data_IF_445143178969
#
_entry.id   IF_445143178969
#
_cell.length_a   1.000
_cell.length_b   1.000
_cell.length_c   1.000
_cell.angle_alpha   90.00
_cell.angle_beta   90.00
_cell.angle_gamma   90.00
#
_symmetry.space_group_name_H-M   'P 1'
#
loop_
_entity.id
_entity.type
_entity.pdbx_description
1 polymer ?
#
# COMPACT_ATOMS: atom_id res chain seq x y z
N UNK A 1 29.29 -10.26 -4.10
CA UNK A 1 28.22 -9.68 -3.06
C UNK A 1 26.62 -9.50 -3.59
N UNK A 2 25.90 -10.04 -3.00
CA UNK A 2 24.60 -9.79 -3.35
C UNK A 2 24.37 -8.08 -3.98
N UNK A 3 23.69 -7.66 -4.34
CA UNK A 3 23.33 -6.10 -4.10
C UNK A 3 22.57 -5.78 -3.30
N UNK A 4 22.57 -4.60 -2.44
CA UNK A 4 21.39 -4.05 -1.43
C UNK A 4 20.14 -4.13 -1.85
N UNK A 5 19.23 -4.33 -1.11
CA UNK A 5 18.33 -4.40 -1.72
C UNK A 5 17.55 -2.68 -1.55
N UNK A 6 17.15 -2.62 -3.00
CA UNK A 6 16.64 -0.90 -3.04
C UNK A 6 15.43 -0.50 -2.67
N UNK A 7 15.08 0.16 -2.09
CA UNK A 7 13.17 0.70 -1.53
C UNK A 7 13.15 1.75 -2.75
N UNK A 8 11.82 1.34 -2.91
CA UNK A 8 11.32 2.73 -3.60
C UNK A 8 11.58 4.11 -2.85
N UNK A 9 11.35 5.07 -4.00
CA UNK A 9 12.24 6.29 -3.53
C UNK A 9 10.87 6.67 -3.37
N UNK A 10 10.59 8.04 -2.32
CA UNK A 10 9.55 8.97 -1.73
C UNK A 10 8.74 9.53 -3.07
N UNK A 11 7.46 9.27 -3.60
CA UNK A 11 7.55 10.59 -4.02
C UNK A 11 6.95 11.58 -3.68
N UNK A 12 6.15 12.21 -4.45
CA UNK A 12 5.80 13.90 -4.17
C UNK A 12 4.49 14.10 -4.06
N UNK A 13 3.78 12.27 -4.08
CA UNK A 13 2.05 12.24 -4.00
C UNK A 13 1.48 11.21 -3.98
N UNK A 14 0.58 11.27 -2.71
CA UNK A 14 0.15 10.02 -2.59
C UNK A 14 -0.02 8.74 -4.08
N UNK A 15 0.87 7.61 -4.14
CA UNK A 15 0.16 6.69 -5.22
C UNK A 15 -0.99 6.23 -5.33
N UNK A 16 -2.01 6.72 -4.48
CA UNK A 16 -3.54 6.19 -5.24
C UNK A 16 -4.26 7.37 -4.96
N UNK A 17 -4.47 8.61 -4.46
CA UNK A 17 -5.15 9.48 -4.55
C UNK A 17 -4.51 10.88 -5.22
N UNK A 18 -3.26 10.71 -5.39
CA UNK A 18 -2.95 11.93 -6.22
C UNK A 18 -1.98 13.04 -5.57
N UNK A 19 -2.98 13.23 -3.82
CA UNK A 19 -2.66 14.34 -3.26
C UNK A 19 -1.09 14.28 -2.78
N UNK A 20 -1.04 15.73 -2.42
CA UNK A 20 0.56 16.15 -1.93
C UNK A 20 0.29 16.01 -0.60
N UNK A 21 0.10 15.10 -0.23
CA UNK A 21 -0.08 14.61 1.24
C UNK A 21 1.22 14.43 1.81
N UNK A 22 1.03 14.41 3.46
CA UNK A 22 2.37 13.70 4.15
C UNK A 22 1.84 12.20 3.94
N UNK A 23 3.22 11.57 3.44
CA UNK A 23 2.82 10.05 2.93
C UNK A 23 3.22 9.09 3.99
N UNK A 24 2.62 7.88 4.23
CA UNK A 24 3.57 6.91 4.95
C UNK A 24 3.84 5.38 3.77
N UNK A 25 4.42 4.66 4.49
CA UNK A 25 4.75 3.67 3.24
C UNK A 25 4.26 2.37 3.71
N UNK A 26 3.34 1.90 2.93
CA UNK A 26 2.65 0.86 3.15
C UNK A 26 3.12 -0.15 2.40
N UNK A 27 3.23 -1.32 3.29
CA UNK A 27 3.88 -2.44 2.62
C UNK A 27 2.74 -3.28 1.71
N UNK A 28 2.69 -3.81 0.88
CA UNK A 28 1.97 -4.54 -0.22
C UNK A 28 1.94 -5.75 0.54
N UNK A 29 3.38 -6.26 1.08
CA UNK A 29 3.14 -7.78 1.74
C UNK A 29 3.00 -7.31 3.03
N UNK A 30 2.05 -7.25 3.96
CA UNK A 30 2.08 -6.96 5.13
C UNK A 30 3.64 -7.82 5.68
N UNK A 31 4.06 -7.03 6.60
CA UNK A 31 5.33 -6.92 7.53
C UNK A 31 5.01 -8.26 8.19
N UNK A 32 4.11 -8.24 8.65
CA UNK A 32 3.35 -8.96 10.10
C UNK A 32 3.50 -10.61 9.68
N UNK A 33 3.35 -10.88 8.14
CA UNK A 33 3.35 -12.39 7.47
C UNK A 33 4.37 -12.57 6.80
N UNK A 34 5.58 -11.56 6.60
CA UNK A 34 6.63 -11.83 6.43
C UNK A 34 7.68 -13.77 6.72
N UNK A 35 7.05 -14.05 7.83
CA UNK A 35 7.69 -15.12 8.80
C UNK A 35 6.75 -16.20 8.26
N UNK A 36 5.58 -16.22 7.40
CA UNK A 36 5.05 -17.24 7.11
C UNK A 36 5.72 -17.96 6.21
N UNK A 37 5.27 -19.31 6.31
CA UNK A 37 5.90 -20.40 5.12
C UNK A 37 5.47 -19.64 3.52
N UNK A 38 3.52 -19.61 3.51
CA UNK A 38 3.44 -19.86 2.62
C UNK A 38 3.61 -17.94 1.80
N UNK A 39 4.22 -17.60 2.31
CA UNK A 39 4.15 -16.00 2.16
C UNK A 39 6.19 -16.15 1.57
N UNK A 40 6.77 -16.87 2.20
CA UNK A 40 7.81 -17.58 1.89
C UNK A 40 8.17 -18.00 0.55
N UNK A 41 7.42 -18.70 0.17
CA UNK A 41 6.98 -19.77 -0.72
C UNK A 41 7.20 -18.79 -2.05
N UNK A 42 6.13 -17.70 -2.13
CA UNK A 42 5.36 -16.91 -3.00
C UNK A 42 6.43 -16.09 -3.39
N UNK A 43 6.93 -15.06 -2.31
CA UNK A 43 7.99 -14.18 -2.43
C UNK A 43 9.08 -14.52 -2.14
N UNK A 44 10.35 -13.73 -2.62
CA UNK A 44 11.38 -13.46 -2.41
C UNK A 44 11.45 -12.69 -0.77
N UNK A 45 12.79 -12.79 -0.59
CA UNK A 45 13.10 -11.72 0.38
C UNK A 45 13.25 -10.34 0.27
N UNK A 46 13.86 -10.14 -1.22
CA UNK A 46 13.83 -8.74 -1.48
C UNK A 46 12.81 -8.22 -2.14
N UNK A 47 11.84 -8.95 -2.68
CA UNK A 47 10.37 -8.69 -2.77
C UNK A 47 9.33 -8.25 -1.42
N UNK A 48 9.96 -9.09 -0.64
CA UNK A 48 8.92 -8.92 0.71
C UNK A 48 9.40 -7.56 1.38
N UNK A 49 10.71 -6.98 0.91
CA UNK A 49 11.27 -6.02 2.05
C UNK A 49 10.63 -5.08 0.87
N UNK A 50 11.26 -4.87 -0.17
CA UNK A 50 10.83 -3.63 -1.31
C UNK A 50 9.18 -3.59 -2.15
N UNK A 51 8.30 -4.83 -1.50
CA UNK A 51 7.00 -4.70 -2.46
C UNK A 51 6.69 -3.60 -1.18
N UNK A 52 6.34 -2.32 -1.79
CA UNK A 52 5.66 -1.07 -0.67
C UNK A 52 5.02 0.23 -1.92
N UNK A 53 4.11 0.78 -1.70
CA UNK A 53 3.27 1.80 -1.86
C UNK A 53 3.60 2.87 -0.99
N UNK A 54 3.52 4.32 -1.39
CA UNK A 54 3.69 5.48 -0.92
C UNK A 54 2.31 5.92 -0.85
N UNK A 55 1.56 6.40 0.16
CA UNK A 55 0.12 6.24 0.30
C UNK A 55 -0.26 7.74 1.58
N UNK A 56 -0.92 8.58 1.38
CA UNK A 56 -1.45 9.36 2.51
C UNK A 56 -2.10 8.67 4.01
N UNK A 57 -2.16 8.80 4.75
CA UNK A 57 -2.91 8.33 5.88
C UNK A 57 -3.88 8.06 5.96
N UNK A 58 -5.00 8.76 5.11
CA UNK A 58 -6.08 8.17 4.76
C UNK A 58 -6.38 7.00 4.10
N UNK A 59 -5.51 7.10 2.99
CA UNK A 59 -5.58 6.08 1.75
C UNK A 59 -5.10 4.62 2.40
N UNK A 60 -3.76 4.85 3.34
CA UNK A 60 -3.18 4.11 4.34
C UNK A 60 -4.27 3.28 5.20
N UNK A 61 -5.17 4.08 6.25
CA UNK A 61 -6.42 3.59 6.99
C UNK A 61 -7.41 2.67 6.35
N UNK A 62 -7.66 3.04 5.17
CA UNK A 62 -8.63 2.71 4.37
C UNK A 62 -8.34 1.48 3.64
N UNK A 63 -7.08 0.67 3.14
CA UNK A 63 -6.76 -0.38 2.94
C UNK A 63 -6.69 -1.20 4.05
N UNK A 64 -5.86 -0.76 5.48
CA UNK A 64 -6.15 -1.77 6.56
C UNK A 64 -7.57 -1.99 7.26
N UNK A 65 -8.76 -0.57 6.65
CA UNK A 65 -9.99 -1.28 7.07
C UNK A 65 -11.21 -2.28 5.87
N UNK A 66 -10.21 -1.91 4.82
CA UNK A 66 -11.39 -2.75 3.92
C UNK A 66 -10.74 -4.13 3.48
N UNK A 67 -9.33 -4.57 4.13
CA UNK A 67 -8.72 -5.70 3.88
C UNK A 67 -7.73 -6.46 4.97
N UNK A 68 -8.10 -7.86 4.88
CA UNK A 68 -7.18 -8.40 6.12
C UNK A 68 -5.55 -8.44 5.28
N UNK A 69 -4.69 -8.34 6.34
CA UNK A 69 -3.47 -9.00 6.21
C UNK A 69 -3.21 -10.15 5.10
N UNK A 70 -3.83 -11.00 5.35
CA UNK A 70 -3.51 -12.10 4.58
C UNK A 70 -4.35 -11.98 2.73
N UNK A 71 -5.17 -11.29 2.35
CA UNK A 71 -5.97 -10.66 0.99
C UNK A 71 -4.59 -9.85 0.98
N UNK A 72 -3.96 -8.67 1.28
CA UNK A 72 -3.50 -7.65 0.98
C UNK A 72 -2.10 -8.65 0.28
N UNK A 73 -1.59 -9.67 1.13
CA UNK A 73 -0.39 -10.61 0.76
C UNK A 73 -0.76 -11.09 -0.57
N UNK A 74 -1.96 -12.07 -0.75
CA UNK A 74 -2.22 -13.17 -1.32
C UNK A 74 -3.01 -12.47 -3.03
N UNK A 75 -3.91 -11.63 -2.68
CA UNK A 75 -4.91 -10.71 -3.73
C UNK A 75 -4.59 -9.41 -4.09
N UNK A 76 -4.18 -8.78 -3.23
CA UNK A 76 -4.14 -7.11 -3.15
C UNK A 76 -2.88 -6.58 -2.90
N UNK A 77 -1.84 -7.30 -3.53
CA UNK A 77 -0.73 -7.01 -3.04
C UNK A 77 0.60 -5.83 -4.18
N UNK A 78 -0.72 -5.40 -5.28
CA UNK A 78 -0.14 -4.19 -5.83
C UNK A 78 -1.09 -2.99 -6.09
N UNK A 79 -0.19 -2.26 -6.86
CA UNK A 79 -1.64 -0.91 -6.81
C UNK A 79 -2.64 -0.92 -7.63
N UNK A 80 -2.18 -1.79 -8.81
CA UNK A 80 -3.67 -2.04 -9.71
C UNK A 80 -4.56 -2.96 -9.04
N UNK A 81 -4.47 -4.31 -8.18
CA UNK A 81 -5.07 -4.91 -7.73
C UNK A 81 -5.72 -4.39 -6.45
N UNK A 82 -4.65 -3.58 -5.97
CA UNK A 82 -5.66 -2.32 -4.71
C UNK A 82 -7.02 -1.83 -5.54
N UNK A 83 -7.04 -1.21 -6.46
CA UNK A 83 -7.59 -0.38 -7.13
C UNK A 83 -8.44 -0.74 -8.19
N UNK A 84 -8.85 -2.57 -8.26
CA UNK A 84 -9.44 -2.77 -9.02
C UNK A 84 -11.07 -3.08 -7.60
N UNK A 85 -10.44 -2.88 -6.45
CA UNK A 85 -11.25 -3.41 -5.55
C UNK A 85 -12.71 -1.76 -5.86
N UNK A 86 -13.45 -1.83 -5.80
CA UNK A 86 -14.49 -0.85 -6.46
C UNK A 86 -14.50 -0.44 -4.88
N UNK A 87 -14.85 -0.54 -3.74
CA UNK A 87 -14.83 0.32 -2.76
C UNK A 87 -13.92 1.18 -2.36
N UNK A 88 -12.17 0.47 -2.58
CA UNK A 88 -11.02 1.30 -2.34
C UNK A 88 -11.21 2.40 -3.59
N UNK A 89 -11.22 1.83 -4.89
CA UNK A 89 -11.62 3.00 -5.91
C UNK A 89 -12.60 4.43 -5.51
N UNK A 90 -13.64 3.85 -5.02
CA UNK A 90 -14.69 4.93 -4.82
C UNK A 90 -14.09 5.76 -3.78
N UNK A 91 -13.75 5.36 -2.79
CA UNK A 91 -12.84 5.93 -1.93
C UNK A 91 -11.68 7.00 -2.43
N UNK A 92 -11.10 6.29 -3.20
CA UNK A 92 -9.46 7.25 -3.56
C UNK A 92 -9.78 8.40 -4.65
N UNK A 93 -11.06 8.09 -5.54
CA UNK A 93 -11.51 8.94 -6.48
C UNK A 93 -12.66 10.18 -5.59
N UNK A 94 -13.05 9.59 -4.22
CA UNK A 94 -13.45 11.20 -3.56
C UNK A 94 -12.59 11.87 -2.79
N UNK A 95 -11.98 11.18 -2.19
CA UNK A 95 -10.50 11.91 -1.61
C UNK A 95 -9.37 12.57 -2.32
N UNK A 96 -9.44 11.92 -3.38
CA UNK A 96 -8.36 12.92 -4.69
C UNK A 96 -9.14 14.50 -5.05
N UNK A 97 -10.57 14.35 -5.13
CA UNK A 97 -11.13 15.87 -4.86
C UNK A 97 -10.82 16.58 -3.68
N UNK A 98 -10.04 15.87 -2.73
CA UNK A 98 -10.40 16.90 -1.43
C UNK A 98 -8.97 17.31 -1.25
N UNK A 99 -8.94 18.53 -0.53
CA UNK A 99 -7.02 19.25 0.09
C UNK A 99 -6.24 18.63 0.45
N UNK A 100 -5.49 18.63 0.29
CA UNK A 100 -3.81 17.42 1.40
C UNK A 100 -4.57 17.33 2.41
N UNK A 101 -4.56 18.43 3.16
CA UNK A 101 -4.31 18.39 4.55
C UNK A 101 -5.80 18.04 5.22
N UNK A 102 -6.93 17.55 4.20
CA UNK A 102 -8.17 16.79 4.24
C UNK A 102 -7.91 15.59 4.91
N UNK A 103 -8.57 15.09 6.11
CA UNK A 103 -8.83 13.72 6.12
C UNK A 103 -10.14 13.34 6.78
N UNK A 104 -10.62 12.45 6.40
CA UNK A 104 -12.08 11.38 6.49
C UNK A 104 -12.21 11.38 8.27
N UNK A 105 -13.65 11.26 8.76
CA UNK A 105 -14.00 11.16 10.01
C UNK A 105 -14.29 9.73 10.17
N UNK A 106 -14.04 9.11 10.66
CA UNK A 106 -14.32 8.04 11.00
C UNK A 106 -15.21 7.79 12.05
#
# INVERSE_FOLDING_TARGET
MPEPIRLPEQPDACELCARAAALTRHHLIPKALHNKVYVQKRFGKSERISATLWVCRACHNQIHRLFSEKELALTYNNRDSLLSDERLRTFVEWLASKPAGFMPRH
#
